data_IF_714823050143
#
_entry.id   IF_714823050143
#
_cell.length_a   1.000
_cell.length_b   1.000
_cell.length_c   1.000
_cell.angle_alpha   90.00
_cell.angle_beta   90.00
_cell.angle_gamma   90.00
#
_symmetry.space_group_name_H-M   'P 1'
#
loop_
_entity.id
_entity.type
_entity.pdbx_description
1 polymer ?
#
# COMPACT_ATOMS: atom_id res chain seq x y z
N UNK A 1 -4.61 4.00 -13.03
CA UNK A 1 -5.86 4.37 -12.41
C UNK A 1 -5.64 5.72 -11.56
N UNK A 2 -6.88 5.85 -11.53
CA UNK A 2 -7.42 6.88 -10.88
C UNK A 2 -8.43 6.56 -9.43
N UNK A 3 -8.16 7.40 -8.18
CA UNK A 3 -9.39 7.32 -6.89
C UNK A 3 -10.06 8.50 -7.13
N UNK A 4 -11.27 7.97 -7.12
CA UNK A 4 -12.16 9.36 -7.07
C UNK A 4 -12.53 9.58 -5.50
N UNK A 5 -12.93 10.81 -5.43
CA UNK A 5 -13.17 10.81 -4.10
C UNK A 5 -14.74 10.52 -3.85
N UNK A 6 -15.33 9.88 -3.21
CA UNK A 6 -17.13 9.98 -3.21
C UNK A 6 -17.40 10.15 -1.71
N UNK A 7 -18.85 9.68 -1.47
CA UNK A 7 -19.37 10.11 0.12
C UNK A 7 -19.76 9.27 0.64
N UNK A 8 -20.21 8.87 1.68
CA UNK A 8 -20.43 7.56 2.30
C UNK A 8 -21.95 6.42 1.45
N UNK A 9 -22.69 7.54 1.33
CA UNK A 9 -23.60 7.17 0.78
C UNK A 9 -23.81 6.34 -0.65
N UNK A 10 -23.01 7.05 -1.21
CA UNK A 10 -22.39 6.71 -2.68
C UNK A 10 -21.46 5.15 -2.47
N UNK A 11 -20.60 5.42 -1.64
CA UNK A 11 -19.89 4.26 -0.94
C UNK A 11 -20.91 2.79 -0.83
N UNK A 12 -22.00 3.38 0.08
CA UNK A 12 -22.54 1.84 0.59
C UNK A 12 -23.68 1.71 -0.40
N UNK A 13 -23.95 2.26 -1.21
CA UNK A 13 -24.44 1.75 -2.70
C UNK A 13 -24.59 0.97 -3.47
N UNK A 14 -23.07 1.58 -3.67
CA UNK A 14 -21.93 0.43 -4.67
C UNK A 14 -21.89 -0.75 -4.21
N UNK A 15 -22.31 -1.26 -5.68
CA UNK A 15 -22.26 -2.74 -5.48
C UNK A 15 -20.46 -3.31 -6.22
N UNK A 16 -19.97 -2.31 -5.96
CA UNK A 16 -18.45 -2.65 -6.24
C UNK A 16 -17.65 -2.90 -5.25
N UNK A 17 -16.83 -4.10 -4.83
CA UNK A 17 -15.77 -4.56 -3.73
C UNK A 17 -15.25 -4.19 -3.30
N UNK A 18 -15.52 -3.80 -2.14
CA UNK A 18 -14.70 -3.12 -0.83
C UNK A 18 -13.39 -3.77 -0.73
N UNK A 19 -12.21 -3.43 -0.87
CA UNK A 19 -10.62 -3.81 -0.89
C UNK A 19 -10.45 -3.13 1.22
N UNK A 20 -10.72 -2.37 1.43
CA UNK A 20 -11.10 -1.65 2.61
C UNK A 20 -12.16 -1.52 3.13
N UNK A 21 -13.12 -1.45 4.49
CA UNK A 21 -13.87 -1.07 4.56
C UNK A 21 -14.21 -0.99 6.35
N UNK A 22 -14.10 -0.18 7.02
CA UNK A 22 -14.44 -0.47 8.63
C UNK A 22 -15.73 0.47 8.97
N UNK A 23 -17.35 0.43 8.92
CA UNK A 23 -17.78 1.09 9.13
C UNK A 23 -17.59 1.93 10.22
N UNK A 24 -17.25 1.56 11.38
CA UNK A 24 -17.12 2.55 12.64
C UNK A 24 -16.26 3.63 12.68
N UNK A 25 -14.89 3.05 12.11
CA UNK A 25 -13.91 4.19 11.96
C UNK A 25 -13.48 5.26 10.72
N UNK A 26 -14.13 4.51 9.22
CA UNK A 26 -13.77 5.14 7.81
C UNK A 26 -14.21 6.48 8.01
N UNK A 27 -13.97 7.57 7.73
CA UNK A 27 -14.13 8.66 7.54
C UNK A 27 -14.38 9.14 6.15
N UNK A 28 -13.33 8.44 5.13
CA UNK A 28 -13.16 9.24 3.73
C UNK A 28 -13.36 7.65 2.93
N UNK A 29 -13.95 8.29 1.37
CA UNK A 29 -13.90 7.20 0.93
C UNK A 29 -14.03 7.43 -0.61
N UNK A 30 -13.11 5.97 -1.39
CA UNK A 30 -13.08 6.43 -3.05
C UNK A 30 -13.17 5.35 -3.41
N UNK A 31 -13.00 5.30 -4.72
CA UNK A 31 -13.55 4.55 -5.81
C UNK A 31 -12.63 4.72 -6.84
N UNK A 32 -12.00 3.16 -6.96
CA UNK A 32 -11.04 2.76 -8.17
C UNK A 32 -11.77 2.47 -9.15
N UNK A 33 -11.42 3.36 -10.38
CA UNK A 33 -11.68 2.70 -12.03
C UNK A 33 -10.31 2.67 -12.68
N UNK A 34 -10.33 1.13 -13.36
CA UNK A 34 -9.56 0.71 -14.02
C UNK A 34 -10.02 -0.09 -14.77
N UNK A 35 -10.13 0.48 -16.06
CA UNK A 35 -10.87 -0.12 -17.48
C UNK A 35 -12.34 -0.50 -17.18
N UNK A 36 -13.08 -1.39 -17.14
CA UNK A 36 -14.20 -1.87 -16.61
C UNK A 36 -14.53 -2.58 -15.31
N UNK A 37 -12.88 -2.20 -14.24
CA UNK A 37 -13.33 -2.80 -13.15
C UNK A 37 -13.12 -1.81 -12.13
N UNK A 38 -14.32 -1.70 -11.27
CA UNK A 38 -14.13 -0.92 -10.15
C UNK A 38 -14.31 -1.16 -8.62
N UNK A 39 -13.54 -0.97 -7.85
CA UNK A 39 -13.65 -1.67 -6.58
C UNK A 39 -13.62 -0.38 -5.70
N UNK A 40 -13.78 -0.47 -4.46
CA UNK A 40 -13.96 0.76 -3.61
C UNK A 40 -12.98 0.68 -2.23
N UNK A 41 -12.69 1.35 -1.78
CA UNK A 41 -11.67 1.85 -0.57
C UNK A 41 -12.76 2.60 0.56
N UNK A 42 -12.44 2.53 1.41
CA UNK A 42 -12.32 3.43 2.82
C UNK A 42 -11.34 3.91 3.95
N UNK A 43 -11.27 4.24 4.09
CA UNK A 43 -9.86 5.28 5.22
C UNK A 43 -9.78 5.92 5.76
N UNK A 44 -9.35 6.55 7.24
CA UNK A 44 -9.42 7.22 8.30
C UNK A 44 -9.41 8.78 8.19
N UNK A 45 -7.83 8.33 7.06
CA UNK A 45 -7.09 10.01 7.26
C UNK A 45 -7.65 10.96 6.54
N UNK A 46 -7.90 12.35 7.16
CA UNK A 46 -8.43 13.23 5.86
C UNK A 46 -7.68 14.03 5.13
N UNK A 47 -6.07 14.03 5.72
CA UNK A 47 -5.07 14.65 5.07
C UNK A 47 -4.24 13.40 3.92
N UNK A 48 -4.55 12.51 4.11
CA UNK A 48 -3.31 11.38 3.43
C UNK A 48 -4.38 11.16 2.38
N UNK A 49 -4.45 11.02 1.28
CA UNK A 49 -4.74 9.77 -0.07
C UNK A 49 -3.89 8.58 -0.11
N UNK A 50 -4.63 7.52 -0.33
CA UNK A 50 -3.90 6.26 -0.54
C UNK A 50 -2.83 6.47 -1.58
N UNK A 51 -2.21 5.66 -2.32
CA UNK A 51 -0.70 5.46 -2.74
C UNK A 51 -1.28 4.31 -3.28
N UNK A 52 -1.04 4.69 -4.70
CA UNK A 52 -1.45 3.56 -5.62
C UNK A 52 0.24 3.41 -6.53
N UNK A 53 0.49 1.71 -6.55
CA UNK A 53 1.68 1.28 -7.67
C UNK A 53 1.24 0.43 -8.36
N UNK A 54 1.82 0.84 -9.53
CA UNK A 54 1.56 -0.32 -10.57
C UNK A 54 3.00 -1.56 -10.48
N UNK A 55 2.35 -2.91 -9.93
CA UNK A 55 3.28 -3.26 -10.09
C UNK A 55 3.55 -4.26 -11.28
N UNK A 56 2.72 -4.77 -12.13
CA UNK A 56 2.96 -5.05 -13.23
C UNK A 56 1.34 -4.57 -13.76
N UNK A 57 0.63 -5.25 -15.27
CA UNK A 57 0.04 -4.72 -15.87
C UNK A 57 -1.20 -5.48 -15.43
N UNK A 58 -2.26 -4.19 -15.02
CA UNK A 58 -3.29 -4.41 -14.36
C UNK A 58 -3.38 -5.17 -12.90
N UNK A 59 -1.88 -5.49 -12.37
CA UNK A 59 -2.07 -5.35 -11.03
C UNK A 59 -1.10 -4.20 -9.83
N UNK A 60 -2.10 -3.68 -9.12
CA UNK A 60 -1.81 -2.87 -8.40
C UNK A 60 -2.01 -2.55 -6.95
N UNK A 61 -0.87 -2.19 -5.86
CA UNK A 61 -1.09 -2.24 -4.99
C UNK A 61 -1.90 -0.95 -4.34
N UNK A 62 -1.95 -0.48 -3.68
CA UNK A 62 -2.80 0.44 -2.60
C UNK A 62 -2.49 0.04 -0.79
N UNK A 63 -1.84 1.50 -1.05
CA UNK A 63 -1.80 1.40 0.78
C UNK A 63 -2.45 3.08 1.70
N UNK A 64 -2.80 2.60 2.31
CA UNK A 64 -3.58 4.23 3.44
C UNK A 64 -3.72 3.73 4.90
N UNK A 65 -3.15 4.46 5.63
CA UNK A 65 -3.08 4.48 7.11
C UNK A 65 -2.57 2.86 7.28
N UNK A 66 -3.20 1.98 8.19
CA UNK A 66 -2.54 0.79 8.55
C UNK A 66 -3.26 -0.31 7.61
N UNK A 67 -3.54 0.17 6.48
CA UNK A 67 -4.02 -0.72 5.54
C UNK A 67 -3.66 -0.96 3.81
N UNK A 68 -2.86 -1.93 3.64
CA UNK A 68 -2.78 -1.88 2.41
C UNK A 68 -2.86 -3.63 1.76
N UNK A 69 -3.07 -3.38 0.43
CA UNK A 69 -3.55 -4.34 -0.47
C UNK A 69 -2.57 -4.62 -1.75
N UNK A 70 -2.88 -6.04 -2.61
CA UNK A 70 -2.43 -6.15 -3.74
C UNK A 70 -3.83 -6.88 -4.72
N UNK A 71 -4.47 -5.88 -5.89
CA UNK A 71 -5.86 -6.03 -6.66
C UNK A 71 -5.00 -6.79 -7.76
N UNK A 72 -5.64 -7.92 -8.57
CA UNK A 72 -5.50 -8.40 -9.81
C UNK A 72 -6.65 -7.64 -10.93
N UNK A 73 -6.95 -6.65 -11.52
CA UNK A 73 -8.09 -6.20 -12.20
C UNK A 73 -8.24 -7.03 -13.33
N UNK A 74 -7.33 -7.82 -13.45
CA UNK A 74 -7.54 -8.68 -14.49
C UNK A 74 -8.87 -9.59 -14.49
N UNK A 75 -8.77 -10.34 -13.32
CA UNK A 75 -9.47 -11.28 -12.38
C UNK A 75 -10.06 -10.72 -11.14
N UNK A 76 -10.44 -9.37 -11.40
CA UNK A 76 -10.66 -8.86 -10.28
C UNK A 76 -10.83 -9.50 -9.00
N UNK A 77 -9.69 -9.70 -8.38
CA UNK A 77 -9.25 -10.67 -7.17
C UNK A 77 -8.44 -9.67 -6.40
N UNK A 78 -8.46 -9.78 -5.16
CA UNK A 78 -7.90 -9.30 -4.01
C UNK A 78 -6.53 -10.37 -3.68
N UNK A 79 -5.48 -10.33 -4.15
CA UNK A 79 -4.29 -10.99 -4.33
C UNK A 79 -4.22 -11.47 -2.76
N UNK A 80 -3.57 -9.74 -2.45
CA UNK A 80 -3.15 -9.74 -0.59
C UNK A 80 -4.19 -8.29 0.27
N UNK A 81 -4.38 -8.74 1.08
CA UNK A 81 -4.87 -7.77 1.83
C UNK A 81 -4.61 -7.94 3.19
N UNK A 82 -3.93 -6.89 3.95
CA UNK A 82 -3.46 -7.11 5.43
C UNK A 82 -3.61 -5.95 5.69
N UNK A 83 -4.00 -6.19 7.20
CA UNK A 83 -3.36 -4.99 8.08
C UNK A 83 -2.53 -4.98 8.77
N UNK A 84 -2.10 -3.55 8.61
CA UNK A 84 -0.08 -2.84 8.78
C UNK A 84 -0.57 -2.75 10.35
N UNK A 85 1.28 -3.07 11.22
CA UNK A 85 1.09 -3.11 12.81
C UNK A 85 1.27 -1.43 12.51
N UNK A 86 1.57 -0.42 11.86
CA UNK A 86 1.85 0.64 11.71
C UNK A 86 1.52 1.47 10.75
N UNK A 87 1.14 2.70 10.50
CA UNK A 87 1.18 4.14 9.30
C UNK A 87 2.03 3.43 8.13
N UNK A 88 0.88 3.50 6.66
CA UNK A 88 1.57 3.09 5.29
C UNK A 88 1.92 4.14 5.25
N UNK A 89 3.72 4.29 4.48
CA UNK A 89 3.82 5.66 3.84
C UNK A 89 3.95 5.43 2.62
N UNK A 90 4.16 4.31 2.15
CA UNK A 90 5.15 4.11 0.46
C UNK A 90 5.01 2.98 0.05
N UNK A 91 4.78 2.61 -1.10
CA UNK A 91 5.17 1.29 -1.84
C UNK A 91 6.35 1.35 -2.67
N UNK A 92 7.10 0.48 -2.82
CA UNK A 92 8.95 0.49 -3.90
C UNK A 92 8.84 -0.70 -4.39
N UNK A 93 9.50 -1.12 -5.76
CA UNK A 93 9.50 -1.94 -6.21
C UNK A 93 11.42 -1.97 -6.82
N UNK A 94 12.16 -2.90 -6.18
CA UNK A 94 13.30 -3.36 -7.00
C UNK A 94 13.60 -4.85 -6.94
N UNK A 95 13.91 -5.15 -8.18
CA UNK A 95 14.00 -6.59 -8.94
C UNK A 95 12.39 -7.50 -8.30
N UNK A 96 12.92 -8.74 -7.86
CA UNK A 96 11.68 -9.21 -7.38
C UNK A 96 11.15 -9.29 -5.76
N UNK A 97 11.28 -8.09 -5.26
CA UNK A 97 10.83 -7.61 -3.93
C UNK A 97 10.41 -6.23 -4.43
N UNK A 98 9.50 -6.38 -3.31
CA UNK A 98 8.14 -5.22 -3.10
C UNK A 98 8.60 -4.85 -1.39
N UNK A 99 8.67 -3.34 -1.00
CA UNK A 99 8.90 -3.05 -0.01
C UNK A 99 7.54 -2.12 0.26
N UNK A 100 7.08 -2.43 1.47
CA UNK A 100 6.28 -2.04 2.08
C UNK A 100 6.18 -0.81 2.75
N UNK A 101 7.11 0.07 3.00
CA UNK A 101 7.85 1.21 3.53
C UNK A 101 6.20 1.29 4.94
N UNK A 102 6.36 1.19 6.40
CA UNK A 102 5.44 2.12 7.01
C UNK A 102 6.31 3.25 8.35
N UNK A 103 5.63 3.83 8.72
CA UNK A 103 6.07 4.25 9.74
C UNK A 103 7.58 3.80 10.91
N UNK A 104 7.49 2.94 11.21
CA UNK A 104 8.23 2.40 12.56
C UNK A 104 8.88 1.31 12.03
N UNK A 105 8.65 0.57 10.58
CA UNK A 105 8.68 -0.86 9.41
C UNK A 105 9.05 -0.43 8.32
N UNK A 106 10.17 -1.67 7.79
CA UNK A 106 9.51 -2.04 6.26
C UNK A 106 9.22 -3.54 6.21
N UNK A 107 8.24 -3.71 5.71
CA UNK A 107 7.65 -5.18 5.50
C UNK A 107 8.31 -5.41 4.23
N UNK A 108 9.32 -6.38 4.23
CA UNK A 108 9.68 -7.06 2.25
C UNK A 108 8.79 -8.30 1.65
N UNK A 109 8.72 -8.29 0.62
CA UNK A 109 7.79 -9.17 -0.24
C UNK A 109 8.13 -9.90 -1.32
N UNK A 110 8.29 -11.28 -1.30
CA UNK A 110 8.55 -11.56 -2.74
C UNK A 110 7.39 -10.83 -3.52
N UNK A 111 7.75 -10.20 -4.81
CA UNK A 111 7.04 -9.96 -5.83
C UNK A 111 6.01 -11.02 -6.83
N UNK A 112 6.24 -12.12 -6.81
CA UNK A 112 5.83 -13.09 -7.54
C UNK A 112 5.06 -13.67 -6.88
N UNK A 113 5.09 -14.13 -5.26
CA UNK A 113 3.94 -14.58 -4.32
C UNK A 113 3.30 -13.93 -3.43
N UNK A 114 3.92 -12.46 -3.00
CA UNK A 114 3.99 -12.16 -1.99
C UNK A 114 3.99 -12.35 -0.68
N UNK A 115 5.22 -13.47 -0.68
CA UNK A 115 5.35 -14.26 0.82
C UNK A 115 6.09 -13.00 1.21
N UNK A 116 6.05 -12.90 2.63
CA UNK A 116 7.15 -12.34 3.61
C UNK A 116 8.49 -12.75 3.60
N UNK A 117 9.59 -12.17 3.10
CA UNK A 117 10.82 -12.65 2.97
C UNK A 117 11.74 -11.53 4.44
N UNK A 118 11.22 -10.49 5.06
CA UNK A 118 12.07 -10.07 6.31
C UNK A 118 11.07 -8.85 6.45
N UNK A 119 11.74 -8.71 7.53
CA UNK A 119 10.52 -7.36 8.29
C UNK A 119 12.22 -6.24 8.83
N UNK A 120 12.24 -5.42 8.12
CA UNK A 120 12.84 -4.02 8.96
C UNK A 120 12.86 -3.19 10.03
N UNK A 121 12.99 -3.54 10.67
CA UNK A 121 12.20 -2.47 11.85
C UNK A 121 13.11 -1.27 11.94
N UNK A 122 12.74 -0.02 12.20
CA UNK A 122 13.72 1.28 11.93
C UNK A 122 13.44 1.99 13.08
N UNK A 123 14.61 2.73 13.17
CA UNK A 123 14.92 3.49 14.47
C UNK A 123 13.93 4.82 15.00
N UNK A 124 13.42 5.35 14.17
CA UNK A 124 12.91 6.20 13.70
C UNK A 124 11.98 6.26 12.64
N UNK A 125 11.25 7.49 12.51
CA UNK A 125 10.30 7.59 11.21
C UNK A 125 10.74 7.57 9.63
N UNK A 126 10.00 6.55 9.06
CA UNK A 126 10.44 5.96 7.50
C UNK A 126 10.74 7.52 7.39
N UNK A 127 11.36 8.15 6.00
CA UNK A 127 12.00 9.48 5.38
C UNK A 127 12.13 8.88 3.87
N UNK A 128 12.68 8.07 3.86
CA UNK A 128 12.86 7.35 2.39
C UNK A 128 13.67 5.56 2.42
N UNK A 129 13.22 5.26 1.54
CA UNK A 129 14.34 4.20 0.57
C UNK A 129 15.27 4.39 -1.07
N UNK A 130 16.40 3.58 -1.01
CA UNK A 130 17.01 4.48 -1.82
C UNK A 130 18.08 2.64 -2.30
N UNK A 131 18.09 2.16 -3.57
CA UNK A 131 18.73 1.12 -4.14
C UNK A 131 19.87 1.37 -4.80
N UNK A 132 20.84 0.75 -4.42
CA UNK A 132 22.44 1.57 -5.10
C UNK A 132 23.20 -0.24 -4.98
N UNK A 133 23.71 -0.57 -6.47
CA UNK A 133 24.75 -2.00 -6.07
C UNK A 133 24.34 -3.05 -5.47
N UNK A 134 23.27 -3.51 -5.48
CA UNK A 134 22.09 -4.29 -4.27
C UNK A 134 22.79 -3.99 -3.03
N UNK A 135 22.62 -2.52 -2.70
CA UNK A 135 22.26 -2.44 -1.10
C UNK A 135 20.72 -1.74 -1.20
N UNK A 136 20.36 -1.83 -0.14
CA UNK A 136 18.74 -1.23 -0.01
C UNK A 136 19.98 -0.26 1.50
N UNK A 137 19.11 1.58 1.07
CA UNK A 137 19.81 2.26 1.74
C UNK A 137 18.68 3.08 2.29
N UNK A 138 18.37 2.83 3.96
CA UNK A 138 17.13 3.52 4.42
C UNK A 138 17.41 4.48 5.38
N UNK A 139 16.70 5.84 4.86
CA UNK A 139 16.94 6.84 6.11
C UNK A 139 15.63 7.20 7.07
N UNK A 140 15.71 7.59 7.97
CA UNK A 140 14.79 7.99 8.33
C UNK A 140 14.71 9.94 9.14
N UNK A 141 13.72 9.60 9.46
CA UNK A 141 13.64 11.64 9.85
C UNK A 141 14.83 11.86 10.78
N UNK A 142 15.08 11.31 11.74
CA UNK A 142 16.61 11.60 12.69
C UNK A 142 17.88 11.53 12.18
N UNK A 143 17.61 11.51 10.50
CA UNK A 143 19.27 11.11 10.32
C UNK A 143 19.58 9.85 9.99
N UNK A 144 19.42 8.83 10.96
CA UNK A 144 19.48 7.56 11.10
C UNK A 144 19.66 6.64 9.28
N UNK A 145 20.56 6.03 9.09
CA UNK A 145 20.86 5.40 8.07
C UNK A 145 20.84 4.06 8.42
N UNK A 146 19.79 2.74 7.64
CA UNK A 146 19.89 1.75 7.39
C UNK A 146 20.85 1.24 6.01
N UNK A 147 21.48 -0.09 5.87
CA UNK A 147 22.31 -0.26 5.03
C UNK A 147 22.13 -1.85 4.73
N UNK A 148 21.47 -2.69 3.93
CA UNK A 148 21.69 -4.07 4.07
C UNK A 148 21.79 -4.59 2.96
N UNK A 149 22.23 -5.35 2.85
CA UNK A 149 23.07 -6.20 1.10
C UNK A 149 20.97 -7.01 0.60
N UNK A 150 20.74 -6.63 -0.63
CA UNK A 150 20.00 -7.06 -1.24
C UNK A 150 19.86 -9.12 -1.50
#
# INVERSE_FOLDING_TARGET
MIINSIDKIRFMESDSKAVFYNQETNSSFGELVHNNFTCKIGWNSSLIAPKILEIESNIYSIGIDQNFAVIDFNSNEIILNVELPYFFYDTKIYKERMYICMELEILVLDKSNYSILKEIPLPDFYEEINFEDNLEIITCVDGSIIKNNI
#
